data_IF_655549888933
#
_entry.id   IF_655549888933
#
_cell.length_a   1.000
_cell.length_b   1.000
_cell.length_c   1.000
_cell.angle_alpha   90.00
_cell.angle_beta   90.00
_cell.angle_gamma   90.00
#
_symmetry.space_group_name_H-M   'P 1'
#
loop_
_entity.id
_entity.type
_entity.pdbx_description
1 polymer ?
#
# COMPACT_ATOMS: atom_id res chain seq x y z
N UNK A 1 34.18 -12.28 -26.75
CA UNK A 1 33.62 -11.08 -26.15
C UNK A 1 33.17 -11.72 -24.21
N UNK A 2 33.61 -9.99 -23.59
CA UNK A 2 33.42 -10.30 -22.24
C UNK A 2 32.37 -9.88 -21.97
N UNK A 3 30.87 -10.52 -21.41
CA UNK A 3 30.04 -9.53 -21.32
C UNK A 3 30.34 -9.37 -19.60
N UNK A 4 30.14 -7.85 -19.89
CA UNK A 4 29.98 -6.74 -18.57
C UNK A 4 28.93 -7.24 -17.69
N UNK A 5 28.99 -8.05 -16.64
CA UNK A 5 27.41 -8.09 -15.68
C UNK A 5 27.31 -6.86 -15.32
N UNK A 6 28.37 -5.86 -15.03
CA UNK A 6 27.89 -5.01 -13.79
C UNK A 6 27.20 -3.35 -14.39
N UNK A 7 27.30 -3.91 -15.74
CA UNK A 7 27.27 -3.03 -16.79
C UNK A 7 25.38 -3.25 -16.77
N UNK A 8 24.86 -4.79 -16.79
CA UNK A 8 24.08 -5.19 -17.41
C UNK A 8 22.93 -4.83 -16.10
N UNK A 9 23.68 -5.06 -15.00
CA UNK A 9 22.96 -5.04 -13.53
C UNK A 9 22.71 -3.73 -13.18
N UNK A 10 23.41 -2.71 -13.70
CA UNK A 10 23.56 -1.31 -13.13
C UNK A 10 22.46 -0.70 -14.30
N UNK A 11 21.84 -0.93 -15.24
CA UNK A 11 21.16 -0.64 -16.22
C UNK A 11 19.40 -1.28 -15.69
N UNK A 12 19.20 -2.23 -15.54
CA UNK A 12 18.27 -2.98 -15.04
C UNK A 12 17.73 -2.06 -13.32
N UNK A 13 18.82 -2.10 -12.58
CA UNK A 13 18.33 -1.32 -11.33
C UNK A 13 18.16 0.20 -11.29
N UNK A 14 18.66 0.84 -12.38
CA UNK A 14 18.24 1.82 -12.87
C UNK A 14 16.33 2.42 -12.90
N UNK A 15 16.12 1.41 -13.15
CA UNK A 15 14.32 1.48 -13.18
C UNK A 15 13.98 1.39 -11.54
N UNK A 16 13.18 2.03 -11.24
CA UNK A 16 12.75 2.43 -9.60
C UNK A 16 11.47 1.20 -9.25
N UNK A 17 11.05 0.20 -10.40
CA UNK A 17 10.27 -0.32 -10.39
C UNK A 17 10.93 -1.83 -10.05
N UNK A 18 12.09 -2.12 -10.01
CA UNK A 18 12.68 -3.39 -9.72
C UNK A 18 13.16 -3.35 -8.52
N UNK A 19 13.27 -4.25 -7.97
CA UNK A 19 13.38 -5.03 -6.96
C UNK A 19 14.95 -5.80 -6.59
N UNK A 20 15.24 -6.27 -7.48
CA UNK A 20 16.36 -7.06 -7.76
C UNK A 20 16.48 -7.53 -9.20
N UNK A 21 17.65 -7.65 -10.02
CA UNK A 21 18.10 -8.79 -10.88
C UNK A 21 19.08 -10.18 -10.58
N UNK A 22 18.90 -10.42 -11.48
CA UNK A 22 19.98 -11.86 -11.19
C UNK A 22 20.36 -12.87 -12.43
N UNK A 23 22.05 -12.21 -13.00
CA UNK A 23 22.71 -12.57 -14.01
C UNK A 23 22.99 -13.82 -14.07
N UNK A 24 22.51 -15.05 -14.60
CA UNK A 24 23.35 -16.48 -14.58
C UNK A 24 23.69 -16.63 -15.83
N UNK A 25 25.31 -17.25 -16.18
CA UNK A 25 25.68 -17.96 -17.35
C UNK A 25 25.11 -19.18 -17.57
N UNK A 26 24.93 -19.54 -18.48
CA UNK A 26 24.26 -20.90 -18.98
C UNK A 26 25.26 -20.84 -19.94
N UNK A 27 26.12 -22.20 -20.02
CA UNK A 27 27.03 -22.50 -20.70
C UNK A 27 26.69 -23.40 -21.84
N UNK A 28 27.16 -22.75 -22.88
CA UNK A 28 28.60 -22.25 -23.51
C UNK A 28 28.06 -20.77 -23.50
N UNK A 29 27.25 -20.20 -24.39
CA UNK A 29 26.67 -19.06 -24.43
C UNK A 29 25.45 -18.49 -24.39
N UNK A 30 24.77 -18.53 -23.33
CA UNK A 30 23.54 -18.13 -23.08
C UNK A 30 23.44 -17.09 -21.78
N UNK A 31 22.99 -16.06 -21.57
CA UNK A 31 22.91 -15.46 -20.41
C UNK A 31 21.06 -15.56 -20.04
N UNK A 32 20.88 -15.64 -18.73
CA UNK A 32 19.95 -15.88 -18.24
C UNK A 32 19.79 -14.81 -17.28
N UNK A 33 18.77 -13.59 -17.59
CA UNK A 33 18.42 -12.27 -16.76
C UNK A 33 17.53 -12.26 -15.99
N UNK A 34 17.13 -12.66 -14.62
CA UNK A 34 15.84 -13.04 -13.87
C UNK A 34 15.32 -11.34 -13.38
N UNK A 35 14.41 -10.63 -13.88
CA UNK A 35 14.31 -9.29 -13.64
C UNK A 35 12.90 -9.51 -12.34
N UNK A 36 13.18 -8.52 -10.85
CA UNK A 36 12.20 -9.16 -9.77
C UNK A 36 11.96 -7.70 -9.66
N UNK A 37 9.91 -7.33 -10.11
CA UNK A 37 9.70 -5.69 -9.63
C UNK A 37 9.22 -5.98 -8.59
N UNK A 38 9.29 -4.78 -7.26
CA UNK A 38 8.88 -4.18 -6.66
C UNK A 38 6.74 -4.52 -6.61
N UNK A 39 6.61 -5.24 -5.56
CA UNK A 39 5.44 -5.52 -5.67
C UNK A 39 4.58 -4.26 -4.73
N UNK A 40 3.69 -3.66 -6.29
CA UNK A 40 2.70 -2.40 -5.57
C UNK A 40 1.46 -3.10 -4.66
N UNK A 41 1.37 -2.66 -3.25
CA UNK A 41 0.46 -2.46 -2.49
C UNK A 41 -1.11 -1.73 -2.70
N UNK A 42 -0.63 -0.24 -3.25
CA UNK A 42 -1.93 0.70 -3.42
C UNK A 42 -1.20 1.60 -4.39
N UNK A 43 -2.71 2.06 -5.14
CA UNK A 43 -2.48 3.64 -5.92
C UNK A 43 -2.87 4.19 -4.47
N UNK A 44 -1.96 5.66 -5.22
CA UNK A 44 -2.08 6.76 -3.66
C UNK A 44 -2.56 7.38 -4.84
N UNK A 45 -3.60 8.37 -4.58
CA UNK A 45 -3.72 9.54 -5.80
C UNK A 45 -3.62 10.79 -4.73
N UNK A 46 -3.02 12.03 -4.88
CA UNK A 46 -2.07 12.85 -4.21
C UNK A 46 -3.33 13.97 -4.71
N UNK A 47 -4.46 14.59 -4.38
CA UNK A 47 -5.43 15.87 -4.66
C UNK A 47 -4.92 16.99 -4.23
N UNK A 48 -3.75 17.21 -3.26
CA UNK A 48 -3.38 18.20 -2.70
C UNK A 48 -2.96 19.57 -3.95
N UNK A 49 -2.80 19.14 -4.99
CA UNK A 49 -2.49 19.90 -6.04
C UNK A 49 -3.63 19.93 -7.16
N UNK A 50 -4.05 20.90 -7.47
CA UNK A 50 -5.44 21.15 -8.69
C UNK A 50 -5.44 20.07 -9.61
N UNK A 51 -4.27 19.47 -10.51
CA UNK A 51 -3.89 18.20 -11.00
C UNK A 51 -3.59 16.80 -10.05
N UNK A 52 -4.81 15.80 -9.96
CA UNK A 52 -4.16 14.81 -9.25
C UNK A 52 -2.61 14.35 -9.77
N UNK A 53 -1.92 13.13 -8.77
CA UNK A 53 -0.89 12.89 -8.79
C UNK A 53 -1.08 11.38 -8.50
N UNK A 54 -0.15 10.82 -9.30
CA UNK A 54 -0.69 9.34 -9.30
C UNK A 54 0.91 8.16 -8.76
N UNK A 55 0.65 7.43 -7.65
CA UNK A 55 1.64 6.93 -6.98
C UNK A 55 1.42 5.61 -6.97
N UNK A 56 2.36 4.62 -6.96
CA UNK A 56 2.55 3.45 -6.98
C UNK A 56 3.29 3.17 -5.63
N UNK A 57 2.32 2.34 -4.31
CA UNK A 57 2.81 2.41 -3.43
C UNK A 57 3.79 1.13 -2.66
N UNK A 58 5.12 1.02 -2.59
CA UNK A 58 5.46 -0.15 -2.61
C UNK A 58 5.63 -0.98 -1.27
N UNK A 59 6.05 -1.94 -0.86
CA UNK A 59 6.48 -2.79 0.28
C UNK A 59 7.45 -2.16 1.13
N UNK A 60 8.66 -1.86 0.62
CA UNK A 60 9.39 -0.57 0.80
C UNK A 60 9.14 0.36 1.45
N UNK A 61 7.98 0.84 1.05
CA UNK A 61 7.25 2.24 1.55
C UNK A 61 8.01 3.85 0.46
N UNK A 62 8.20 2.63 -0.79
CA UNK A 62 8.84 4.14 -1.94
C UNK A 62 7.41 4.33 -2.41
N UNK A 63 7.34 5.30 -3.00
CA UNK A 63 6.42 5.74 -3.72
C UNK A 63 6.90 6.45 -5.26
N UNK A 64 6.30 5.88 -6.47
CA UNK A 64 6.87 5.89 -7.68
C UNK A 64 5.53 6.27 -8.47
N UNK A 65 5.84 7.33 -9.34
CA UNK A 65 5.29 8.26 -10.14
C UNK A 65 4.64 7.02 -11.01
N UNK A 66 2.95 7.19 -11.25
CA UNK A 66 2.59 6.41 -12.49
C UNK A 66 2.54 6.87 -13.25
N UNK A 67 3.13 6.55 -14.67
CA UNK A 67 2.50 6.89 -15.92
C UNK A 67 0.97 7.14 -16.23
N UNK A 68 0.71 8.10 -17.49
CA UNK A 68 -0.65 8.02 -17.67
C UNK A 68 -1.01 6.54 -18.37
N UNK A 69 -0.41 5.94 -19.16
CA UNK A 69 -0.64 4.76 -19.86
C UNK A 69 -1.05 3.93 -19.15
N UNK A 70 -0.38 3.64 -17.69
CA UNK A 70 -0.16 2.95 -16.43
C UNK A 70 -1.69 2.85 -15.60
N UNK A 71 -2.51 4.10 -15.75
CA UNK A 71 -3.29 4.85 -14.59
C UNK A 71 -4.59 3.83 -14.78
N UNK A 72 -4.98 2.92 -16.45
CA UNK A 72 -6.06 2.00 -16.42
C UNK A 72 -5.86 1.18 -16.16
N UNK A 73 -4.57 0.29 -15.45
CA UNK A 73 -4.27 -0.65 -14.71
C UNK A 73 -5.00 -1.02 -13.56
N UNK A 74 -5.02 -0.08 -12.73
CA UNK A 74 -5.36 0.17 -11.34
C UNK A 74 -7.44 -0.08 -11.41
N UNK A 75 -7.58 -1.36 -10.96
CA UNK A 75 -9.42 -1.41 -10.99
C UNK A 75 -9.71 -1.04 -9.96
N UNK A 76 -10.98 -1.62 -9.61
CA UNK A 76 -11.74 -0.93 -8.45
C UNK A 76 -10.95 -2.04 -7.43
N UNK A 77 -10.79 -2.80 -8.18
CA UNK A 77 -10.67 -4.41 -7.12
C UNK A 77 -8.68 -3.86 -6.52
N UNK A 78 -8.34 -2.76 -6.09
CA UNK A 78 -7.05 -2.28 -6.19
C UNK A 78 -7.02 -1.43 -4.73
N UNK A 79 -5.84 -1.75 -3.50
CA UNK A 79 -6.00 -0.46 -2.55
C UNK A 79 -5.68 0.61 -2.94
N UNK A 80 -6.48 1.67 -2.14
CA UNK A 80 -5.99 2.69 -2.88
C UNK A 80 -5.93 3.92 -1.55
N UNK A 81 -4.86 4.95 -1.41
CA UNK A 81 -4.97 5.68 -0.66
C UNK A 81 -5.41 6.94 -1.10
N UNK A 82 -6.47 8.14 -0.94
CA UNK A 82 -6.80 8.92 -1.80
C UNK A 82 -6.22 10.14 -0.88
N UNK A 83 -5.89 11.39 -0.95
CA UNK A 83 -5.39 11.97 0.02
C UNK A 83 -5.61 13.36 -0.50
N UNK A 84 -6.57 13.70 0.46
CA UNK A 84 -6.96 15.36 0.18
C UNK A 84 -6.27 16.25 0.70
N UNK A 85 -6.24 16.14 1.50
CA UNK A 85 -4.78 17.02 2.69
C UNK A 85 -4.30 16.30 3.66
N UNK A 86 -2.91 17.08 4.10
CA UNK A 86 -2.82 16.72 5.21
C UNK A 86 -0.70 16.12 5.21
N UNK A 87 0.13 15.54 6.35
CA UNK A 87 1.57 15.07 5.86
C UNK A 87 1.37 13.96 5.03
N UNK A 88 2.52 13.98 4.23
CA UNK A 88 2.78 12.61 3.33
C UNK A 88 4.15 12.13 3.53
N UNK A 89 4.59 12.04 4.57
CA UNK A 89 6.07 11.51 5.27
C UNK A 89 6.65 10.22 4.96
N UNK A 90 7.47 9.56 5.26
CA UNK A 90 7.85 8.10 5.37
C UNK A 90 7.33 7.39 6.35
N UNK A 91 7.38 7.86 7.25
CA UNK A 91 6.21 7.19 8.43
C UNK A 91 4.87 7.26 8.33
N UNK A 92 4.24 8.20 7.51
CA UNK A 92 2.76 7.99 7.24
C UNK A 92 2.69 6.96 6.38
N UNK A 93 3.75 6.65 5.27
CA UNK A 93 3.42 5.67 4.41
C UNK A 93 3.64 4.35 5.20
N UNK A 94 4.89 4.28 5.85
CA UNK A 94 4.93 3.21 6.33
C UNK A 94 4.06 2.24 7.64
N UNK A 95 3.15 3.26 8.29
CA UNK A 95 1.88 2.37 8.25
C UNK A 95 0.82 2.52 7.61
N UNK A 96 0.71 2.53 6.30
CA UNK A 96 0.21 2.10 5.02
C UNK A 96 0.16 0.64 5.00
N UNK A 97 1.91 1.10 4.52
CA UNK A 97 2.77 -0.42 4.36
C UNK A 97 1.91 -1.70 5.30
N UNK A 98 2.32 -1.61 6.73
CA UNK A 98 1.75 -2.07 7.26
C UNK A 98 0.63 -3.07 7.61
N UNK A 99 -0.17 -1.48 7.17
CA UNK A 99 -1.47 -2.48 7.09
C UNK A 99 -1.87 -3.32 5.85
N UNK A 100 -1.82 -2.72 4.93
CA UNK A 100 -1.51 -3.74 3.44
C UNK A 100 -0.91 -4.76 3.54
N UNK A 101 0.09 -4.83 4.39
CA UNK A 101 0.75 -6.21 4.18
C UNK A 101 0.55 -6.84 5.28
N UNK A 102 -0.07 -6.88 6.16
CA UNK A 102 -0.81 -7.45 7.45
C UNK A 102 -2.20 -8.25 7.03
N UNK A 103 -3.42 -7.31 5.71
CA UNK A 103 -4.30 -7.86 5.65
C UNK A 103 -4.20 -8.86 4.53
N UNK A 104 -2.58 -8.55 3.93
CA UNK A 104 -2.61 -9.47 2.69
C UNK A 104 -2.12 -10.67 3.30
N UNK A 105 -1.51 -10.80 4.16
CA UNK A 105 -1.17 -11.99 5.05
C UNK A 105 -2.25 -12.58 5.59
N UNK A 106 -3.50 -11.88 5.70
CA UNK A 106 -4.33 -12.70 6.30
C UNK A 106 -5.58 -13.05 5.48
N UNK A 107 -5.92 -12.41 4.30
CA UNK A 107 -6.81 -12.39 3.62
C UNK A 107 -6.27 -11.54 2.39
N UNK A 108 -5.64 -12.29 1.15
CA UNK A 108 -5.83 -11.33 0.06
C UNK A 108 -6.41 -10.70 -0.83
N UNK A 109 -7.47 -11.10 -0.39
CA UNK A 109 -8.81 -10.95 -0.89
C UNK A 109 -9.36 -9.10 -0.88
N UNK A 110 -9.39 -8.83 0.77
CA UNK A 110 -9.76 -7.90 1.13
C UNK A 110 -9.16 -6.35 0.40
N UNK A 111 -9.94 -5.78 -0.28
CA UNK A 111 -9.70 -4.06 -0.71
C UNK A 111 -9.78 -3.67 0.38
N UNK A 112 -8.94 -2.26 0.28
CA UNK A 112 -9.33 -1.36 1.76
C UNK A 112 -8.50 0.06 0.14
N UNK A 113 -9.52 1.27 0.40
CA UNK A 113 -9.91 2.26 0.07
C UNK A 113 -9.81 3.32 1.00
N UNK A 114 -8.68 3.68 1.32
CA UNK A 114 -8.57 5.20 2.08
C UNK A 114 -8.41 6.47 1.69
N UNK A 115 -9.16 7.34 2.68
CA UNK A 115 -9.06 8.89 2.48
C UNK A 115 -8.60 9.93 3.55
N UNK A 116 -7.27 10.10 3.15
CA UNK A 116 -6.42 11.03 4.15
C UNK A 116 -7.29 12.65 4.05
N UNK A 117 -7.46 13.07 4.80
CA UNK A 117 -7.81 14.46 5.34
C UNK A 117 -6.97 15.13 6.41
N UNK A 118 -6.41 15.69 5.99
CA UNK A 118 -5.73 16.46 7.75
C UNK A 118 -4.65 15.54 8.05
N UNK A 119 -5.23 14.88 9.01
CA UNK A 119 -5.32 14.30 10.37
C UNK A 119 -6.14 13.13 10.01
N UNK A 120 -6.90 12.94 9.69
CA UNK A 120 -8.71 12.62 9.78
C UNK A 120 -8.30 11.31 8.61
N UNK A 121 -8.32 10.22 9.14
CA UNK A 121 -8.33 9.07 8.03
C UNK A 121 -9.41 8.16 8.20
N UNK A 122 -10.09 8.28 6.88
CA UNK A 122 -11.53 7.18 7.21
C UNK A 122 -11.25 6.18 5.33
N UNK A 123 -11.58 5.14 5.51
CA UNK A 123 -12.16 4.36 4.52
C UNK A 123 -12.95 3.49 4.53
N UNK A 124 -13.10 2.42 3.14
CA UNK A 124 -13.91 1.89 3.13
C UNK A 124 -12.58 0.13 3.06
N UNK A 125 -13.13 -0.95 3.90
CA UNK A 125 -12.67 -2.38 4.06
C UNK A 125 -13.95 -3.08 3.39
N UNK A 126 -13.56 -3.80 1.99
CA UNK A 126 -14.73 -4.21 1.01
C UNK A 126 -15.51 -3.16 0.87
N UNK A 127 -16.95 -3.55 1.54
CA UNK A 127 -18.08 -3.00 1.96
C UNK A 127 -18.06 -2.09 3.10
N UNK A 128 -17.41 -2.29 4.03
CA UNK A 128 -17.65 -1.87 5.26
C UNK A 128 -16.50 -0.05 5.44
N UNK A 129 -17.74 0.74 5.67
CA UNK A 129 -17.00 2.23 6.11
C UNK A 129 -16.57 2.09 7.52
N UNK A 130 -15.51 2.00 7.53
CA UNK A 130 -14.20 2.82 8.72
C UNK A 130 -13.69 3.75 9.27
N UNK A 131 -13.90 4.37 9.87
CA UNK A 131 -13.22 5.64 10.49
C UNK A 131 -11.74 5.23 11.33
N UNK A 132 -10.95 5.24 11.00
CA UNK A 132 -9.51 5.01 11.26
C UNK A 132 -9.38 6.11 11.90
N UNK A 133 -9.61 6.95 12.68
CA UNK A 133 -9.33 8.70 13.30
C UNK A 133 -8.05 9.11 12.97
N UNK A 134 -6.65 8.39 12.82
CA UNK A 134 -5.59 8.85 12.52
C UNK A 134 -4.54 7.79 11.85
N UNK A 135 -3.52 8.37 11.13
CA UNK A 135 -2.78 7.23 10.46
C UNK A 135 -1.90 6.67 11.05
N UNK A 136 -2.39 6.23 12.89
CA UNK A 136 -1.27 5.82 13.56
C UNK A 136 -1.56 4.47 13.97
N UNK A 137 -0.49 3.97 14.29
CA UNK A 137 -0.90 2.24 14.60
C UNK A 137 -1.44 1.67 13.53
N UNK A 138 -1.68 1.60 12.32
CA UNK A 138 -2.52 1.08 11.05
C UNK A 138 -2.37 -0.26 11.08
N UNK A 139 -0.87 -0.97 11.46
CA UNK A 139 -1.17 -2.25 11.65
C UNK A 139 -1.79 -2.96 12.82
N UNK A 140 -2.02 -2.58 13.75
CA UNK A 140 -2.87 -2.82 14.89
C UNK A 140 -3.89 -2.83 14.36
N UNK A 141 -4.72 -1.53 13.90
CA UNK A 141 -6.18 -1.18 13.36
C UNK A 141 -6.00 -2.07 12.42
N UNK A 142 -5.48 -3.09 11.41
CA UNK A 142 -5.86 -3.66 10.15
C UNK A 142 -6.14 -5.14 11.29
N UNK A 143 -5.54 -5.41 11.90
CA UNK A 143 -6.08 -6.83 12.92
C UNK A 143 -7.25 -6.79 14.05
N UNK A 144 -7.72 -5.61 14.07
CA UNK A 144 -9.12 -5.24 15.02
C UNK A 144 -10.25 -5.31 14.15
N UNK A 145 -10.14 -4.58 12.31
CA UNK A 145 -11.01 -4.41 11.61
C UNK A 145 -11.16 -5.49 11.27
N UNK A 146 -9.79 -6.61 11.04
CA UNK A 146 -10.29 -8.13 10.30
C UNK A 146 -11.31 -8.96 10.95
N UNK A 147 -10.71 -8.95 12.53
CA UNK A 147 -11.96 -9.56 12.97
C UNK A 147 -12.98 -9.19 13.43
N UNK A 148 -13.12 -7.63 12.98
CA UNK A 148 -14.66 -6.95 13.61
C UNK A 148 -15.66 -7.42 12.25
N UNK A 149 -15.11 -7.73 10.77
CA UNK A 149 -15.60 -7.83 9.73
C UNK A 149 -16.25 -9.52 9.88
N UNK A 150 -16.02 -9.95 11.35
CA UNK A 150 -16.51 -11.61 11.09
C UNK A 150 -17.63 -11.68 12.18
N UNK A 151 -17.76 -9.91 12.90
CA UNK A 151 -18.75 -10.13 13.97
C UNK A 151 -19.94 -9.05 12.98
N UNK A 152 -21.65 -9.29 13.40
CA UNK A 152 -22.61 -8.49 12.98
C UNK A 152 -22.11 -7.50 13.34
N UNK A 153 -22.63 -6.18 12.53
CA UNK A 153 -22.64 -4.75 12.90
C UNK A 153 -23.91 -4.11 12.36
N UNK A 154 -24.89 -3.76 12.73
CA UNK A 154 -26.04 -2.88 11.98
C UNK A 154 -26.00 -2.13 10.76
N UNK A 155 -24.89 -1.17 10.95
CA UNK A 155 -24.30 0.35 10.46
C UNK A 155 -23.76 -0.07 9.40
N UNK A 156 -22.92 -1.78 9.23
CA UNK A 156 -21.69 -1.76 8.61
C UNK A 156 -20.36 -0.40 8.76
N UNK A 157 -20.43 0.36 9.74
CA UNK A 157 -19.88 1.22 9.80
C UNK A 157 -18.95 1.15 11.64
N UNK A 158 -17.84 1.27 11.37
CA UNK A 158 -16.72 1.34 12.55
C UNK A 158 -15.89 2.70 12.50
N UNK A 159 -15.91 2.46 13.99
CA UNK A 159 -14.79 3.79 14.30
C UNK A 159 -13.59 2.66 14.89
N UNK A 160 -12.45 3.42 15.13
CA UNK A 160 -10.97 2.63 15.42
C UNK A 160 -10.28 4.27 15.79
N UNK A 161 -9.93 3.60 17.20
CA UNK A 161 -9.22 4.49 18.24
C UNK A 161 -8.37 3.78 19.10
N UNK A 162 -7.24 4.17 19.67
CA UNK A 162 -6.41 3.34 20.34
C UNK A 162 -6.61 4.40 21.50
N UNK A 163 -6.83 3.36 22.63
CA UNK A 163 -6.53 3.34 24.05
C UNK A 163 -5.04 4.21 24.39
N UNK A 164 -4.70 5.08 24.63
CA UNK A 164 -3.55 5.79 25.07
C UNK A 164 -2.64 4.94 26.38
N UNK A 165 -3.23 4.23 27.13
CA UNK A 165 -3.23 3.92 28.39
C UNK A 165 -3.19 2.85 27.92
N UNK A 166 -3.54 1.70 27.65
CA UNK A 166 -3.23 0.33 27.23
C UNK A 166 -3.01 -0.14 25.99
N UNK A 167 -2.88 0.76 25.06
CA UNK A 167 -2.13 1.00 23.44
C UNK A 167 -3.26 -0.66 22.82
N UNK A 168 -4.34 -0.92 23.49
CA UNK A 168 -5.30 -1.01 22.38
C UNK A 168 -6.15 -0.63 21.48
N UNK A 169 -6.70 -1.49 20.46
CA UNK A 169 -7.61 -0.72 19.61
C UNK A 169 -8.73 -0.68 20.00
N UNK A 170 -9.26 -0.05 20.53
CA UNK A 170 -11.09 -0.03 20.49
C UNK A 170 -11.50 -0.09 19.30
N UNK A 171 -12.52 -0.93 19.36
CA UNK A 171 -13.56 -0.89 17.94
C UNK A 171 -15.05 -0.38 18.17
N UNK A 172 -15.33 0.74 17.84
CA UNK A 172 -17.16 0.70 18.22
C UNK A 172 -17.66 0.97 16.72
N UNK A 173 -19.51 0.22 17.27
CA UNK A 173 -20.02 0.00 15.74
C UNK A 173 -20.41 0.88 16.10
N UNK A 174 -20.83 1.82 14.89
CA UNK A 174 -21.74 3.64 14.55
C UNK A 174 -22.79 2.99 14.65
N UNK A 175 -23.75 3.24 15.33
CA UNK A 175 -24.87 3.05 15.54
C UNK A 175 -25.86 4.02 15.02
#
# INVERSE_FOLDING_TARGET
YLIDIDRILSLYLADPNIEYVTVNKLYPDTLEVTVNKYETLALVVDYRAADPKYYKLYKNSRLVPVEQSERGSFGESFNSLSVINGPLDSNVYGEFVNYFMLLKGTDNSIVTNFTLNGLDLTGTVDSIEVNFTKPENLGKKASAVYRRMQEPCPSMAYSLDIDETTGEVVVVCDI
#
